data_IF_106642840631
#
_entry.id   IF_106642840631
#
_cell.length_a   1.000
_cell.length_b   1.000
_cell.length_c   1.000
_cell.angle_alpha   90.00
_cell.angle_beta   90.00
_cell.angle_gamma   90.00
#
_symmetry.space_group_name_H-M   'P 1'
#
loop_
_entity.id
_entity.type
_entity.pdbx_description
1 polymer ?
#
# COMPACT_ATOMS: atom_id res chain seq x y z
N UNK A 1 24.68 -8.77 -23.02
CA UNK A 1 23.89 -7.77 -22.63
C UNK A 1 22.41 -7.87 -22.35
N UNK A 2 22.29 -7.74 -20.91
CA UNK A 2 20.74 -7.88 -20.18
C UNK A 2 20.09 -7.13 -20.74
N UNK A 3 18.71 -7.77 -20.84
CA UNK A 3 17.33 -6.91 -21.49
C UNK A 3 17.24 -5.54 -20.40
N UNK A 4 16.99 -4.21 -20.91
CA UNK A 4 16.82 -3.31 -19.96
C UNK A 4 15.21 -3.23 -19.64
N UNK A 5 15.32 -3.28 -18.34
CA UNK A 5 13.74 -3.47 -17.09
C UNK A 5 13.00 -2.17 -17.52
N UNK A 6 11.71 -1.95 -18.64
CA UNK A 6 10.95 -0.93 -18.62
C UNK A 6 9.67 -0.86 -17.73
N UNK A 7 9.36 -0.68 -16.70
CA UNK A 7 8.23 -0.55 -15.84
C UNK A 7 7.41 0.83 -16.46
N UNK A 8 6.13 0.32 -16.63
CA UNK A 8 4.87 1.24 -17.33
C UNK A 8 3.65 1.62 -16.45
N UNK A 9 3.66 2.82 -16.25
CA UNK A 9 2.64 3.34 -14.84
C UNK A 9 1.44 2.98 -15.45
N UNK A 10 0.66 1.91 -14.82
CA UNK A 10 -0.82 1.57 -14.60
C UNK A 10 -1.41 2.69 -13.85
N UNK A 11 -2.75 3.04 -13.98
CA UNK A 11 -3.83 3.71 -13.17
C UNK A 11 -4.28 3.01 -12.27
N UNK A 12 -4.24 1.41 -12.36
CA UNK A 12 -4.80 0.35 -11.39
C UNK A 12 -3.87 -0.97 -11.57
N UNK A 13 -3.96 -1.46 -10.32
CA UNK A 13 -3.26 -2.47 -10.20
C UNK A 13 -4.09 -4.25 -9.51
N UNK A 14 -4.51 -5.10 -10.38
CA UNK A 14 -4.97 -6.66 -9.54
C UNK A 14 -4.10 -7.45 -8.81
N UNK A 15 -4.68 -8.13 -7.64
CA UNK A 15 -3.91 -8.85 -6.83
C UNK A 15 -2.31 -9.40 -7.13
N UNK A 16 -2.20 -10.46 -8.28
CA UNK A 16 -1.49 -10.88 -9.16
C UNK A 16 -0.70 -9.90 -9.09
N UNK A 17 -0.85 -8.78 -9.67
CA UNK A 17 0.35 -7.53 -9.81
C UNK A 17 0.89 -6.96 -8.83
N UNK A 18 0.37 -7.14 -8.01
CA UNK A 18 0.87 -6.39 -6.46
C UNK A 18 1.52 -7.87 -6.09
N UNK A 19 1.29 -8.90 -5.27
CA UNK A 19 1.76 -9.89 -5.36
C UNK A 19 3.36 -10.14 -6.47
N UNK A 20 3.45 -9.52 -7.66
CA UNK A 20 4.39 -9.85 -8.48
C UNK A 20 5.45 -8.45 -8.01
N UNK A 21 4.61 -7.58 -7.33
CA UNK A 21 5.33 -6.42 -6.91
C UNK A 21 6.30 -6.91 -5.60
N UNK A 22 5.53 -7.50 -4.67
CA UNK A 22 6.41 -8.44 -3.71
C UNK A 22 7.07 -9.21 -3.80
N UNK A 23 7.57 -9.83 -4.92
CA UNK A 23 7.96 -11.25 -5.89
C UNK A 23 9.59 -9.81 -6.52
N UNK A 24 9.43 -8.76 -6.81
CA UNK A 24 10.15 -7.77 -7.39
C UNK A 24 10.05 -8.07 -8.45
N UNK A 25 9.21 -8.40 -9.35
CA UNK A 25 8.78 -8.37 -10.79
C UNK A 25 7.84 -7.57 -11.50
N UNK A 26 7.79 -6.65 -10.53
CA UNK A 26 7.14 -4.98 -11.15
C UNK A 26 7.52 -4.19 -11.55
N UNK A 27 8.63 -3.54 -10.53
CA UNK A 27 9.57 -2.50 -10.56
C UNK A 27 10.65 -2.68 -10.98
N UNK A 28 11.45 -3.87 -11.09
CA UNK A 28 12.35 -4.64 -10.95
C UNK A 28 13.53 -4.31 -10.52
N UNK A 29 14.66 -5.08 -10.52
CA UNK A 29 15.60 -5.23 -9.30
C UNK A 29 15.97 -4.67 -8.84
N UNK A 30 15.92 -4.62 -7.31
CA UNK A 30 16.52 -3.51 -6.41
C UNK A 30 15.71 -1.94 -5.60
N UNK A 31 14.47 -2.35 -6.52
CA UNK A 31 13.57 -1.08 -6.39
C UNK A 31 12.54 -1.82 -5.38
N UNK A 32 11.19 -0.98 -5.36
CA UNK A 32 10.39 -1.10 -4.37
C UNK A 32 9.50 -2.31 -4.47
N UNK A 33 9.59 -3.41 -3.41
CA UNK A 33 8.66 -4.00 -3.28
C UNK A 33 7.21 -3.90 -2.10
N UNK A 34 6.25 -4.50 -2.65
CA UNK A 34 5.44 -4.65 -1.40
C UNK A 34 5.99 -6.26 -0.04
N UNK A 35 4.92 -6.05 0.65
CA UNK A 35 5.22 -7.37 1.00
C UNK A 35 4.53 -7.85 0.76
N UNK A 36 4.72 -9.75 1.20
CA UNK A 36 3.91 -10.97 0.33
C UNK A 36 2.72 -11.83 1.67
N UNK A 37 2.30 -11.95 1.02
CA UNK A 37 1.50 -13.29 1.68
C UNK A 37 0.74 -12.73 3.07
N UNK A 38 0.85 -12.89 4.14
CA UNK A 38 0.15 -12.57 5.72
C UNK A 38 0.01 -11.12 5.90
N UNK A 39 1.67 -10.43 5.09
CA UNK A 39 1.68 -9.11 5.24
C UNK A 39 1.01 -8.12 4.02
N UNK A 40 1.00 -8.66 3.14
CA UNK A 40 0.10 -7.92 1.92
C UNK A 40 -1.17 -7.32 2.68
N UNK A 41 -1.24 -6.13 2.70
CA UNK A 41 -2.40 -5.63 2.84
C UNK A 41 -3.87 -5.39 2.41
N UNK A 42 -3.41 -5.56 1.05
CA UNK A 42 -4.00 -4.96 0.14
C UNK A 42 -4.40 -6.53 -1.48
N UNK A 43 -5.74 -5.86 -1.92
CA UNK A 43 -5.99 -6.74 -2.83
C UNK A 43 -5.77 -6.38 -4.08
N UNK A 44 -6.23 -5.08 -4.11
CA UNK A 44 -5.95 -4.51 -5.65
C UNK A 44 -5.64 -2.67 -5.35
N UNK A 45 -5.41 -1.77 -6.46
CA UNK A 45 -5.30 -0.38 -6.41
C UNK A 45 -6.52 -0.06 -7.15
N UNK A 46 -7.59 0.13 -7.01
CA UNK A 46 -8.09 0.68 -7.75
C UNK A 46 -7.87 1.77 -9.08
N UNK A 47 -7.44 2.67 -8.24
CA UNK A 47 -7.08 4.17 -9.08
C UNK A 47 -5.39 4.40 -8.04
N UNK A 48 -4.30 5.16 -8.89
CA UNK A 48 -3.69 5.48 -8.92
C UNK A 48 -2.56 6.98 -9.60
N UNK A 49 -2.85 8.18 -9.38
CA UNK A 49 -2.30 9.02 -10.11
C UNK A 49 -1.80 10.09 -9.19
N UNK A 50 -0.90 11.11 -10.71
CA UNK A 50 0.05 12.11 -10.04
C UNK A 50 -0.59 13.30 -9.63
N UNK A 51 -1.07 13.26 -9.96
CA UNK A 51 -1.95 14.96 -9.56
C UNK A 51 -2.92 15.15 -9.10
N UNK A 52 -4.11 13.63 -8.69
CA UNK A 52 -4.95 14.01 -7.82
C UNK A 52 -4.30 14.30 -5.99
N UNK A 53 -5.62 14.42 -5.37
CA UNK A 53 -5.33 14.22 -4.20
C UNK A 53 -5.58 15.93 -3.91
N UNK A 54 -6.09 16.19 -2.16
CA UNK A 54 -5.96 17.70 -2.02
C UNK A 54 -4.98 18.65 -2.29
N UNK A 55 -3.95 18.09 -2.50
CA UNK A 55 -2.73 18.98 -2.86
C UNK A 55 -2.35 18.75 -4.24
N UNK A 56 -3.19 18.28 -4.97
CA UNK A 56 -2.20 18.18 -6.25
C UNK A 56 -1.29 17.55 -6.32
N UNK A 57 -0.88 16.43 -5.56
CA UNK A 57 0.36 15.52 -5.87
C UNK A 57 0.24 14.04 -6.10
N UNK A 58 -0.83 14.16 -5.86
CA UNK A 58 -1.76 11.97 -6.15
C UNK A 58 -2.63 11.82 -5.63
N UNK A 59 -2.58 10.77 -5.70
CA UNK A 59 -4.23 9.76 -4.80
C UNK A 59 -3.62 8.52 -5.37
N UNK A 60 -4.19 7.83 -4.00
CA UNK A 60 -4.28 6.24 -4.08
C UNK A 60 -5.79 5.81 -3.82
N UNK A 61 -6.37 5.21 -4.26
CA UNK A 61 -7.46 4.82 -3.89
C UNK A 61 -6.99 2.77 -4.18
N UNK A 62 -7.31 2.09 -2.80
CA UNK A 62 -6.84 0.43 -2.52
C UNK A 62 -8.23 -0.15 -1.77
N UNK A 63 -8.38 -1.55 -1.77
CA UNK A 63 -9.17 -2.23 -1.25
C UNK A 63 -8.41 -3.38 -0.81
N UNK A 64 -9.31 -3.86 0.50
CA UNK A 64 -9.00 -5.39 0.54
C UNK A 64 -10.31 -6.20 0.86
N UNK A 65 -10.70 -6.86 0.27
CA UNK A 65 -11.81 -7.95 0.68
C UNK A 65 -11.69 -8.24 2.29
N UNK A 66 -12.73 -8.16 2.97
CA UNK A 66 -12.23 -9.02 4.79
C UNK A 66 -13.76 -10.47 4.29
N UNK A 67 -12.64 -11.15 4.32
CA UNK A 67 -13.28 -12.53 4.87
C UNK A 67 -12.87 -12.97 6.11
N UNK A 68 -14.00 -14.01 7.03
CA UNK A 68 -13.76 -14.31 8.30
C UNK A 68 -12.74 -15.46 8.72
N UNK A 69 -12.34 -15.87 7.12
CA UNK A 69 -11.00 -16.99 7.34
C UNK A 69 -9.83 -16.00 7.41
N UNK A 70 -9.88 -14.94 7.44
CA UNK A 70 -8.24 -14.28 7.37
C UNK A 70 -7.54 -14.29 8.74
N UNK A 71 -6.57 -14.76 8.44
CA UNK A 71 -5.54 -15.61 9.24
C UNK A 71 -5.47 -14.45 10.62
N UNK A 72 -5.43 -13.37 10.78
CA UNK A 72 -5.35 -12.28 11.98
C UNK A 72 -6.59 -12.30 12.67
N UNK A 73 -7.56 -13.25 12.18
CA UNK A 73 -8.98 -13.09 13.19
C UNK A 73 -8.43 -13.98 14.20
N UNK A 74 -8.12 -14.77 13.85
CA UNK A 74 -8.07 -16.90 14.61
C UNK A 74 -7.25 -16.16 15.85
N UNK A 75 -6.12 -15.05 15.54
CA UNK A 75 -5.12 -15.19 16.73
C UNK A 75 -5.23 -13.75 17.29
N UNK A 76 -6.64 -12.65 16.83
CA UNK A 76 -6.49 -11.27 17.72
C UNK A 76 -7.90 -10.44 17.42
N UNK A 77 -8.93 -11.35 18.91
CA UNK A 77 -8.68 -11.87 19.35
C UNK A 77 -9.20 -13.15 19.52
N UNK A 78 -8.78 -14.01 20.05
CA UNK A 78 -9.70 -15.80 20.50
C UNK A 78 -10.76 -15.57 21.30
N UNK A 79 -11.92 -15.52 20.70
CA UNK A 79 -13.20 -15.03 21.12
C UNK A 79 -13.67 -13.53 21.26
N UNK A 80 -12.97 -12.57 20.14
CA UNK A 80 -13.09 -11.19 19.95
C UNK A 80 -12.19 -11.27 18.68
N UNK A 81 -12.58 -11.31 17.59
CA UNK A 81 -11.99 -11.25 16.65
C UNK A 81 -11.92 -9.94 15.94
N UNK A 82 -11.09 -8.77 15.60
CA UNK A 82 -11.20 -8.18 15.09
C UNK A 82 -9.84 -7.73 14.10
N UNK A 83 -9.55 -6.91 12.74
CA UNK A 83 -8.74 -6.64 12.33
C UNK A 83 -7.50 -5.78 13.13
N UNK A 84 -6.02 -6.53 13.18
CA UNK A 84 -5.34 -5.50 13.97
C UNK A 84 -4.88 -3.96 13.14
N UNK A 85 -5.65 -2.75 13.84
CA UNK A 85 -5.95 -1.70 13.78
C UNK A 85 -3.76 -1.64 12.71
N UNK A 86 -2.86 -1.69 13.43
CA UNK A 86 -1.51 -2.22 12.91
C UNK A 86 -1.44 -2.37 11.88
N UNK A 87 -2.02 -3.03 11.13
CA UNK A 87 -2.20 -3.56 9.44
C UNK A 87 -3.18 -2.54 8.73
N UNK A 88 -3.92 -2.42 8.94
CA UNK A 88 -4.63 -0.93 7.93
C UNK A 88 -3.31 0.05 8.08
N UNK A 89 -3.06 0.78 9.35
CA UNK A 89 -1.51 1.60 9.23
C UNK A 89 -0.57 0.95 8.11
N UNK A 90 -0.08 0.19 8.21
CA UNK A 90 1.35 -0.63 7.68
C UNK A 90 0.44 -0.78 5.87
N UNK A 91 -0.63 -0.99 5.58
CA UNK A 91 -0.93 -0.71 4.37
C UNK A 91 -1.03 0.26 3.67
N UNK A 92 -1.43 1.27 4.40
CA UNK A 92 -1.22 2.99 4.10
C UNK A 92 0.26 3.49 4.15
N UNK A 93 1.34 2.80 4.35
CA UNK A 93 2.53 2.70 4.31
C UNK A 93 3.22 2.19 3.28
N UNK A 94 2.39 0.87 3.20
CA UNK A 94 3.01 -0.12 1.69
C UNK A 94 2.61 0.72 0.51
N UNK A 95 1.31 1.01 0.41
CA UNK A 95 0.83 2.13 -0.82
C UNK A 95 1.78 3.39 -0.74
N UNK A 96 1.96 4.39 0.19
CA UNK A 96 2.79 5.48 -0.11
C UNK A 96 4.03 5.19 -0.70
N UNK A 97 4.84 3.50 -0.50
CA UNK A 97 6.11 3.09 -0.39
C UNK A 97 5.87 2.86 -2.44
N UNK A 98 4.75 1.78 -2.77
CA UNK A 98 4.37 1.14 -3.76
C UNK A 98 4.07 2.77 -4.54
N UNK A 99 3.68 3.89 -4.48
CA UNK A 99 3.83 5.04 -5.19
C UNK A 99 4.85 5.35 -5.68
N UNK A 100 5.81 5.50 -4.91
CA UNK A 100 7.29 6.45 -4.82
C UNK A 100 8.32 5.36 -6.26
N UNK A 101 7.58 3.86 -6.08
CA UNK A 101 8.45 2.98 -6.96
C UNK A 101 7.39 3.16 -7.98
N UNK A 102 6.42 3.32 -8.24
CA UNK A 102 5.51 3.83 -9.35
C UNK A 102 5.49 4.88 -9.89
N UNK A 103 6.14 5.77 -9.27
CA UNK A 103 6.76 7.25 -10.23
C UNK A 103 8.14 6.67 -10.77
N UNK A 104 8.72 5.78 -10.53
CA UNK A 104 9.64 5.31 -11.29
C UNK A 104 11.23 5.47 -10.51
N UNK A 105 10.99 5.66 -8.98
CA UNK A 105 12.23 5.97 -7.91
C UNK A 105 13.29 4.68 -7.58
N UNK A 106 14.31 4.27 -7.91
CA UNK A 106 14.83 3.27 -7.57
C UNK A 106 14.99 3.49 -6.07
N UNK A 107 15.16 1.95 -5.60
CA UNK A 107 15.52 1.78 -4.17
C UNK A 107 14.46 0.81 -3.82
N UNK A 108 15.02 0.97 -2.15
CA UNK A 108 13.98 -0.07 -1.29
C UNK A 108 13.19 0.81 -0.70
N UNK A 109 11.75 0.52 0.03
CA UNK A 109 10.58 1.39 0.85
C UNK A 109 11.31 1.11 2.17
N UNK A 110 11.32 2.12 2.90
CA UNK A 110 11.41 1.99 4.39
C UNK A 110 10.27 3.12 5.03
N UNK A 111 9.44 2.16 6.01
CA UNK A 111 8.03 2.93 6.74
C UNK A 111 9.09 3.94 7.43
N UNK A 112 8.94 5.57 7.81
CA UNK A 112 9.47 6.41 8.63
C UNK A 112 8.89 6.83 9.58
N UNK A 113 7.39 6.17 9.77
CA UNK A 113 6.65 6.62 10.64
C UNK A 113 5.49 7.20 10.67
N UNK A 114 4.62 8.02 10.97
CA UNK A 114 3.68 9.05 11.14
C UNK A 114 3.47 10.07 12.16
N UNK A 115 2.43 10.88 12.07
CA UNK A 115 2.45 12.45 12.77
C UNK A 115 1.40 11.77 14.09
N UNK A 116 0.25 12.01 13.17
CA UNK A 116 -0.98 11.43 13.97
C UNK A 116 -1.31 10.18 13.64
N UNK A 117 -1.96 9.11 14.57
CA UNK A 117 -3.06 8.33 13.87
C UNK A 117 -3.99 7.93 14.79
N UNK A 118 -4.96 8.08 14.41
CA UNK A 118 -6.50 7.42 15.35
C UNK A 118 -7.55 6.71 14.65
N UNK A 119 -7.53 5.50 15.43
CA UNK A 119 -8.30 4.68 15.51
C UNK A 119 -9.90 4.68 16.15
N UNK A 120 -10.78 5.37 15.25
CA UNK A 120 -12.38 5.48 15.75
C UNK A 120 -13.62 4.60 15.49
N UNK A 121 -12.63 2.93 14.63
CA UNK A 121 -13.65 2.16 14.73
C UNK A 121 -12.94 0.91 14.67
N UNK A 122 -13.14 -0.18 13.62
CA UNK A 122 -12.92 -1.33 14.16
C UNK A 122 -12.99 -2.21 13.10
N UNK A 123 -12.61 -3.61 12.56
CA UNK A 123 -12.77 -3.79 11.15
C UNK A 123 -13.32 -5.00 11.71
N UNK A 124 -14.29 -6.36 11.55
CA UNK A 124 -14.93 -7.19 12.09
C UNK A 124 -15.00 -8.16 11.28
N UNK A 125 -14.72 -9.49 11.22
CA UNK A 125 -15.14 -11.28 10.35
C UNK A 125 -16.51 -10.73 9.66
N UNK A 126 -17.56 -9.62 9.89
CA UNK A 126 -18.61 -9.58 9.19
C UNK A 126 -18.73 -8.46 8.17
N UNK A 127 -17.47 -7.55 8.64
CA UNK A 127 -17.37 -6.02 7.04
C UNK A 127 -16.91 -7.29 6.00
N UNK A 128 -16.93 -6.48 4.81
CA UNK A 128 -16.75 -6.52 3.41
C UNK A 128 -15.31 -6.32 2.92
N UNK A 129 -15.55 -4.93 3.18
CA UNK A 129 -14.61 -4.21 2.23
C UNK A 129 -13.43 -3.61 3.19
N UNK A 130 -12.64 -3.32 3.09
CA UNK A 130 -11.88 -1.92 3.33
C UNK A 130 -11.13 -1.51 2.56
N UNK A 131 -11.59 0.05 1.91
CA UNK A 131 -11.38 0.91 1.28
C UNK A 131 -10.01 1.86 1.97
N UNK A 132 -8.57 2.04 1.24
CA UNK A 132 -7.84 2.85 1.86
C UNK A 132 -7.54 4.36 0.92
N UNK A 133 -7.75 5.16 1.22
CA UNK A 133 -7.58 6.75 0.09
C UNK A 133 -6.53 7.04 0.69
N UNK A 134 -4.90 7.48 -0.10
CA UNK A 134 -4.08 8.32 0.24
C UNK A 134 -3.87 9.53 -0.24
N UNK A 135 -3.96 10.55 0.09
CA UNK A 135 -3.12 11.54 -0.51
C UNK A 135 -1.89 12.14 -0.18
N UNK A 136 -1.57 12.14 -1.47
CA UNK A 136 0.00 12.56 -1.46
C UNK A 136 -0.15 13.48 -1.35
N UNK A 137 0.99 14.44 0.28
CA UNK A 137 0.78 16.02 0.41
C UNK A 137 2.19 16.45 0.03
N UNK A 138 3.13 15.53 0.15
CA UNK A 138 4.62 16.19 -0.75
C UNK A 138 5.22 14.68 -1.11
N UNK A 139 6.00 15.24 -2.57
CA UNK A 139 6.70 14.17 -2.83
C UNK A 139 8.20 14.66 -3.12
N UNK A 140 9.68 14.19 -2.24
CA UNK A 140 10.78 14.03 -3.13
C UNK A 140 11.37 13.17 -3.53
N UNK A 141 11.94 13.66 -4.53
CA UNK A 141 12.70 13.21 -5.69
C UNK A 141 13.89 13.75 -5.60
N UNK A 142 15.17 13.64 -4.78
CA UNK A 142 16.46 14.29 -4.85
C UNK A 142 17.28 13.18 -4.39
N UNK A 143 18.36 13.38 -4.00
CA UNK A 143 19.55 12.68 -3.21
C UNK A 143 18.46 11.60 -2.59
N UNK A 144 17.65 11.75 -1.72
CA UNK A 144 16.92 11.14 -0.77
C UNK A 144 15.10 11.14 -1.52
N UNK A 145 15.00 10.25 -1.82
CA UNK A 145 13.35 9.65 -2.15
C UNK A 145 12.28 9.80 -0.63
N UNK A 146 11.04 10.37 -0.70
CA UNK A 146 10.46 10.41 0.99
C UNK A 146 9.42 10.99 -0.32
N UNK A 147 8.10 10.29 0.76
CA UNK A 147 6.74 10.34 0.57
C UNK A 147 6.23 10.79 2.09
N UNK A 148 5.28 11.77 1.58
CA UNK A 148 4.40 12.13 3.06
C UNK A 148 2.78 12.18 2.61
N UNK A 149 2.40 12.01 2.72
CA UNK A 149 0.51 11.71 2.81
C UNK A 149 -0.07 11.82 4.34
N UNK A 150 -1.04 11.46 3.69
CA UNK A 150 -2.53 11.42 4.94
C UNK A 150 -3.14 10.40 4.46
N UNK A 151 -3.79 9.43 5.17
CA UNK A 151 -4.86 8.62 4.78
C UNK A 151 -6.08 8.42 5.77
N UNK A 152 -6.66 7.68 5.31
CA UNK A 152 -8.10 7.34 6.03
C UNK A 152 -8.77 6.01 5.44
#
# INVERSE_FOLDING_TARGET
MSEEFVFTPKSSYAKDELVACGMGDLFGPGNAKLPIDNMLMLDRITEINSDGGKAGKGLILAELDIHKDLWFFDCHFPGDPVMPGCLGLDAMWQLVGFFLGWRGNPGRGRALGSGEVKFTGQILPTSKLVTYKIEMKRVIERKLVMGIADGS
#
